data_IF_320288634459
#
_entry.id   IF_320288634459
#
_cell.length_a   1.000
_cell.length_b   1.000
_cell.length_c   1.000
_cell.angle_alpha   90.00
_cell.angle_beta   90.00
_cell.angle_gamma   90.00
#
_symmetry.space_group_name_H-M   'P 1'
#
loop_
_entity.id
_entity.type
_entity.pdbx_description
1 polymer ?
#
# COMPACT_ATOMS: atom_id res chain seq x y z
N UNK A 1 14.69 16.03 -16.96
CA UNK A 1 15.03 14.60 -16.59
C UNK A 1 13.71 13.98 -16.06
N UNK A 2 13.94 12.39 -16.45
CA UNK A 2 13.10 11.49 -16.13
C UNK A 2 13.66 10.83 -14.80
N UNK A 3 12.53 10.86 -13.82
CA UNK A 3 13.16 9.67 -12.71
C UNK A 3 12.49 8.84 -12.26
N UNK A 4 12.90 7.28 -12.03
CA UNK A 4 11.77 6.48 -11.82
C UNK A 4 12.02 5.87 -10.73
N UNK A 5 11.30 5.98 -9.91
CA UNK A 5 11.30 5.14 -8.24
C UNK A 5 10.36 3.96 -8.60
N UNK A 6 11.16 2.32 -8.10
CA UNK A 6 10.36 1.39 -7.92
C UNK A 6 10.96 0.68 -6.30
N UNK A 7 9.50 -0.06 -5.69
CA UNK A 7 10.38 -0.50 -5.02
C UNK A 7 11.29 -1.57 -5.07
N UNK A 8 11.91 -1.52 -3.97
CA UNK A 8 13.53 -1.64 -3.55
C UNK A 8 13.11 -3.54 -2.94
N UNK A 9 12.43 -3.60 -2.21
CA UNK A 9 11.80 -4.94 -1.95
C UNK A 9 10.35 -5.24 -2.35
N UNK A 10 10.38 -6.60 -3.12
CA UNK A 10 9.12 -7.44 -3.25
C UNK A 10 8.95 -8.55 -2.82
N UNK A 11 8.28 -9.14 -1.44
CA UNK A 11 8.15 -10.21 -0.85
C UNK A 11 7.20 -10.75 -1.45
N UNK A 12 6.80 -11.70 -1.96
CA UNK A 12 5.60 -12.71 -2.34
C UNK A 12 5.95 -13.94 -2.31
N UNK A 13 5.17 -14.90 -0.85
CA UNK A 13 4.92 -16.24 -1.08
C UNK A 13 3.69 -16.62 0.41
N UNK A 14 4.23 -17.96 0.88
CA UNK A 14 3.57 -18.14 1.62
C UNK A 14 4.20 -17.69 3.40
N UNK A 15 3.27 -17.28 4.16
CA UNK A 15 3.45 -16.75 5.57
C UNK A 15 4.88 -15.59 5.33
N UNK A 16 4.27 -14.62 4.17
CA UNK A 16 5.41 -13.82 3.95
C UNK A 16 5.45 -12.68 5.43
N UNK A 17 4.08 -12.59 5.60
CA UNK A 17 4.01 -11.58 6.41
C UNK A 17 4.95 -11.83 7.69
N UNK A 18 5.47 -12.65 8.13
CA UNK A 18 5.88 -13.10 9.12
C UNK A 18 7.97 -12.39 8.78
N UNK A 19 8.38 -12.39 7.62
CA UNK A 19 9.58 -11.45 7.26
C UNK A 19 9.33 -10.11 7.39
N UNK A 20 8.20 -9.43 7.84
CA UNK A 20 7.84 -7.79 7.56
C UNK A 20 8.97 -7.19 8.51
N UNK A 21 9.66 -8.16 9.33
CA UNK A 21 11.01 -7.26 10.84
C UNK A 21 12.03 -7.11 9.28
N UNK A 22 12.29 -8.15 8.81
CA UNK A 22 13.41 -8.89 7.95
C UNK A 22 13.85 -7.27 6.55
N UNK A 23 12.47 -7.46 6.41
CA UNK A 23 11.85 -6.54 4.87
C UNK A 23 12.68 -5.04 5.76
N UNK A 24 12.00 -4.50 6.51
CA UNK A 24 12.58 -3.47 6.97
C UNK A 24 13.72 -3.09 7.71
N UNK A 25 14.51 -4.17 7.41
CA UNK A 25 15.88 -4.27 8.06
C UNK A 25 16.46 -4.11 6.66
N UNK A 26 16.73 -4.98 5.88
CA UNK A 26 17.24 -4.79 4.73
C UNK A 26 16.82 -3.69 3.92
N UNK A 27 15.79 -2.72 4.27
CA UNK A 27 15.57 -1.67 3.77
C UNK A 27 16.09 -0.53 4.27
N UNK A 28 16.58 -0.67 5.66
CA UNK A 28 17.50 0.13 6.24
C UNK A 28 16.75 1.24 6.50
N UNK A 29 15.34 1.09 7.13
CA UNK A 29 14.27 1.92 7.45
C UNK A 29 14.80 1.73 9.68
N UNK A 30 14.86 2.76 9.65
CA UNK A 30 14.73 2.94 11.92
C UNK A 30 13.55 3.34 12.31
N UNK A 31 13.15 3.31 13.33
CA UNK A 31 12.59 3.83 14.01
C UNK A 31 10.78 3.11 14.43
N UNK A 32 10.02 3.57 14.46
CA UNK A 32 8.80 3.35 14.81
C UNK A 32 7.82 3.44 13.21
N UNK A 33 6.60 2.35 13.19
CA UNK A 33 6.31 2.46 12.20
C UNK A 33 4.46 2.83 12.94
N UNK A 34 3.96 3.49 11.82
CA UNK A 34 2.49 4.11 11.83
C UNK A 34 2.02 2.47 11.06
N UNK A 35 1.21 1.53 11.93
CA UNK A 35 0.33 0.29 11.10
C UNK A 35 -0.97 1.02 10.92
N UNK A 36 -1.17 0.82 9.46
CA UNK A 36 -2.73 0.80 9.47
C UNK A 36 -3.45 -0.15 8.92
N UNK A 37 -4.61 -0.44 9.43
CA UNK A 37 -5.43 -1.11 9.28
C UNK A 37 -7.09 -1.36 8.98
N UNK A 38 -7.85 -1.53 8.35
CA UNK A 38 -9.45 -1.75 9.18
C UNK A 38 -9.51 -2.17 9.58
N UNK A 39 -11.00 -3.01 10.06
CA UNK A 39 -11.45 -3.91 11.52
C UNK A 39 -11.19 -5.25 11.15
N UNK A 40 -11.40 -5.63 9.78
CA UNK A 40 -11.24 -7.03 9.35
C UNK A 40 -10.08 -7.16 9.33
N UNK A 41 -9.04 -6.11 8.15
CA UNK A 41 -7.79 -6.49 8.09
C UNK A 41 -6.83 -6.68 8.90
N UNK A 42 -6.91 -5.91 10.15
CA UNK A 42 -6.42 -6.10 11.64
C UNK A 42 -6.55 -7.36 11.92
N UNK A 43 -7.77 -7.79 11.81
CA UNK A 43 -7.50 -9.43 12.25
C UNK A 43 -7.00 -10.38 11.51
N UNK A 44 -6.90 -9.95 10.13
CA UNK A 44 -6.44 -10.82 8.88
C UNK A 44 -5.02 -10.98 9.14
N UNK A 45 -4.19 -9.69 9.42
CA UNK A 45 -3.16 -9.67 9.14
C UNK A 45 -2.28 -8.34 9.95
N UNK A 46 -2.41 -7.28 10.40
CA UNK A 46 -2.32 -6.25 11.34
C UNK A 46 -1.92 -6.51 12.65
N UNK A 47 -3.01 -7.61 13.51
CA UNK A 47 -2.15 -8.04 14.52
C UNK A 47 -0.79 -8.40 14.79
N UNK A 48 -0.50 -9.88 13.48
CA UNK A 48 0.50 -9.78 13.04
C UNK A 48 1.45 -9.29 13.06
N UNK A 49 1.23 -8.39 11.99
CA UNK A 49 2.23 -7.17 11.69
C UNK A 49 2.61 -6.50 12.54
N UNK A 50 1.40 -6.21 13.77
CA UNK A 50 1.89 -5.50 14.63
C UNK A 50 2.77 -6.38 15.79
N UNK A 51 2.87 -7.51 15.93
CA UNK A 51 3.74 -8.26 17.00
C UNK A 51 4.90 -8.43 16.45
N UNK A 52 5.26 -8.48 14.87
CA UNK A 52 6.56 -8.56 14.38
C UNK A 52 7.18 -7.41 14.83
N UNK A 53 6.53 -6.61 14.64
CA UNK A 53 7.42 -5.12 14.81
C UNK A 53 6.82 -4.57 16.03
N UNK A 54 6.95 -4.84 16.48
CA UNK A 54 6.15 -4.58 18.61
C UNK A 54 5.81 -3.31 18.69
N UNK A 55 4.80 -3.21 17.55
CA UNK A 55 4.02 -1.98 17.90
C UNK A 55 2.31 -2.35 17.79
N UNK A 56 1.48 -1.26 17.15
CA UNK A 56 0.21 -0.80 17.83
C UNK A 56 -0.40 -0.79 16.62
N UNK A 57 -1.12 -1.29 15.67
CA UNK A 57 -2.57 -0.97 14.57
C UNK A 57 -3.33 -0.16 14.94
N UNK A 58 -3.09 1.38 14.20
CA UNK A 58 -4.27 2.13 13.88
C UNK A 58 -5.02 1.55 13.16
N UNK A 59 -6.70 1.77 13.44
CA UNK A 59 -7.83 1.05 12.95
C UNK A 59 -8.15 2.35 12.21
N UNK A 60 -8.12 2.05 10.80
CA UNK A 60 -8.78 3.38 9.33
C UNK A 60 -9.96 2.40 9.38
N UNK A 61 -11.03 3.62 9.24
CA UNK A 61 -12.37 3.07 8.66
C UNK A 61 -12.74 3.72 7.90
N UNK A 62 -12.26 4.96 7.25
CA UNK A 62 -12.60 5.93 6.24
C UNK A 62 -11.26 6.86 6.10
N UNK A 63 -10.79 7.54 4.79
CA UNK A 63 -9.81 8.42 4.60
C UNK A 63 -10.68 9.56 3.75
N UNK A 64 -10.04 10.41 4.57
CA UNK A 64 -10.89 11.57 4.01
C UNK A 64 -9.10 12.87 4.43
N UNK A 65 -9.56 14.25 4.42
CA UNK A 65 -8.38 15.29 4.35
C UNK A 65 -8.22 15.63 5.63
N UNK A 66 -9.10 15.02 6.54
CA UNK A 66 -9.36 15.42 8.80
C UNK A 66 -8.50 14.55 8.88
N UNK A 67 -9.19 13.32 7.98
CA UNK A 67 -8.28 12.27 8.93
C UNK A 67 -7.07 11.79 8.71
N UNK A 68 -6.12 12.07 7.15
CA UNK A 68 -4.79 12.70 6.83
C UNK A 68 -3.92 13.80 8.09
N UNK A 69 -4.75 14.36 7.82
CA UNK A 69 -3.94 15.61 8.86
C UNK A 69 -3.88 15.54 10.58
N UNK A 70 -4.96 14.11 10.65
CA UNK A 70 -4.42 14.12 12.26
C UNK A 70 -3.57 12.85 12.46
N UNK A 71 -3.45 12.03 11.39
CA UNK A 71 -2.09 11.27 11.11
C UNK A 71 -1.12 11.91 10.58
N UNK A 72 -1.06 12.93 10.13
CA UNK A 72 0.39 13.44 10.04
C UNK A 72 0.49 14.17 11.60
N UNK A 73 -0.58 15.01 12.34
CA UNK A 73 0.22 14.92 13.77
C UNK A 73 0.55 13.61 14.63
N UNK A 74 -0.01 12.78 14.82
CA UNK A 74 0.24 11.58 15.36
C UNK A 74 2.09 11.20 15.03
N UNK A 75 2.18 11.30 13.34
CA UNK A 75 3.30 10.55 13.36
C UNK A 75 4.24 11.55 13.71
N UNK A 76 4.07 13.04 13.78
CA UNK A 76 5.15 13.93 14.44
C UNK A 76 5.15 13.79 15.98
N UNK A 77 3.89 13.75 16.61
CA UNK A 77 4.06 13.47 18.15
C UNK A 77 4.32 12.58 18.58
N UNK A 78 4.40 11.46 17.82
CA UNK A 78 4.88 10.19 18.49
C UNK A 78 6.50 9.61 17.54
N UNK A 79 6.43 10.50 16.99
CA UNK A 79 7.80 10.32 16.14
C UNK A 79 8.29 9.11 15.04
N UNK A 80 6.92 9.16 14.46
CA UNK A 80 7.00 7.69 13.55
C UNK A 80 7.65 8.17 12.56
N UNK A 81 8.83 6.94 11.89
CA UNK A 81 9.41 7.46 10.95
C UNK A 81 8.85 6.78 9.99
N UNK A 82 8.46 5.63 9.64
CA UNK A 82 7.59 4.99 8.38
C UNK A 82 5.95 4.20 8.41
N UNK A 83 5.62 4.28 7.41
CA UNK A 83 4.28 3.79 7.60
C UNK A 83 4.09 2.66 7.04
N UNK A 84 3.07 1.66 7.40
CA UNK A 84 2.91 -0.12 7.05
C UNK A 84 1.51 0.21 6.91
N UNK A 85 1.08 -0.11 5.52
CA UNK A 85 -0.42 -0.54 5.16
C UNK A 85 -0.22 -1.95 5.20
N UNK A 86 -1.80 -2.24 5.85
CA UNK A 86 -2.20 -3.54 5.58
C UNK A 86 -3.56 -3.66 5.40
N UNK A 87 -3.90 -3.97 4.62
CA UNK A 87 -5.36 -4.24 3.87
C UNK A 87 -5.39 -4.24 2.32
N UNK A 88 -6.74 -4.15 1.99
CA UNK A 88 -7.16 -3.95 0.69
C UNK A 88 -6.56 -2.60 0.18
N UNK A 89 -6.66 -2.05 -1.40
CA UNK A 89 -6.26 -1.13 -1.79
C UNK A 89 -7.04 0.53 -1.07
N UNK A 90 -7.99 0.39 -0.68
CA UNK A 90 -8.31 1.55 0.25
C UNK A 90 -7.17 2.14 1.48
N UNK A 91 -6.66 0.77 1.89
CA UNK A 91 -5.78 0.96 3.22
C UNK A 91 -4.88 1.87 2.40
N UNK A 92 -4.25 0.76 1.69
CA UNK A 92 -2.68 1.28 1.15
C UNK A 92 -2.89 2.72 0.06
N UNK A 93 -4.17 3.04 -0.47
CA UNK A 93 -4.02 4.05 -0.59
C UNK A 93 -3.72 5.36 0.39
N UNK A 94 -4.60 4.95 1.48
CA UNK A 94 -4.86 5.79 2.53
C UNK A 94 -3.23 6.10 3.22
N UNK A 95 -2.92 5.11 3.23
CA UNK A 95 -1.41 5.27 3.76
C UNK A 95 -0.31 5.24 2.89
N UNK A 96 -0.57 5.22 1.49
CA UNK A 96 0.86 5.90 0.50
C UNK A 96 0.53 7.48 0.58
N UNK A 97 -0.54 7.95 0.55
CA UNK A 97 -1.15 9.37 1.02
C UNK A 97 -0.25 10.43 2.23
N UNK A 98 -0.59 9.09 3.20
CA UNK A 98 -0.22 10.00 4.41
C UNK A 98 0.96 9.63 4.56
N UNK A 99 1.82 8.43 3.84
CA UNK A 99 3.20 8.81 4.29
C UNK A 99 3.81 9.64 3.24
N UNK A 100 3.29 9.66 2.41
CA UNK A 100 3.80 11.42 1.39
C UNK A 100 3.92 12.25 1.56
N UNK A 101 2.30 12.44 2.17
CA UNK A 101 2.62 13.81 3.00
C UNK A 101 3.88 14.04 3.81
N UNK A 102 3.65 13.23 4.84
CA UNK A 102 4.41 13.03 5.90
C UNK A 102 6.02 12.73 5.80
N UNK A 103 6.65 12.64 4.04
CA UNK A 103 7.79 12.21 4.04
C UNK A 103 8.53 11.34 4.28
N UNK A 104 7.45 9.98 4.11
CA UNK A 104 8.41 9.35 5.16
C UNK A 104 8.15 7.86 4.39
N UNK A 105 9.20 7.26 4.50
CA UNK A 105 8.79 5.64 4.05
C UNK A 105 7.69 4.84 3.87
N UNK A 106 7.05 4.21 3.02
CA UNK A 106 5.96 3.09 3.00
C UNK A 106 5.56 1.87 2.88
N UNK A 107 5.59 1.18 3.48
CA UNK A 107 5.15 -0.57 3.03
C UNK A 107 4.17 -0.88 2.88
N UNK A 108 3.93 -1.84 1.63
CA UNK A 108 2.33 -2.45 1.47
C UNK A 108 2.40 -3.67 1.76
N UNK A 109 1.50 -3.81 2.42
CA UNK A 109 0.89 -5.59 2.96
C UNK A 109 -0.14 -5.52 2.52
N UNK A 110 -0.39 -6.23 1.06
CA UNK A 110 -1.59 -6.32 0.19
C UNK A 110 -2.68 -7.70 1.49
N UNK A 111 -4.01 -7.71 1.59
CA UNK A 111 -4.56 -8.52 1.54
C UNK A 111 -5.55 -9.21 0.65
N UNK A 112 -5.32 -8.07 -0.01
CA UNK A 112 -6.13 -8.96 -1.45
C UNK A 112 -5.85 -8.35 -2.96
N UNK A 113 -5.48 -8.94 -3.86
CA UNK A 113 -4.63 -8.29 -5.38
C UNK A 113 -5.85 -8.19 -5.93
N UNK A 114 -6.80 -7.06 -5.90
CA UNK A 114 -7.94 -6.26 -6.21
C UNK A 114 -7.40 -5.27 -7.61
N UNK A 115 -6.27 -4.97 -7.28
CA UNK A 115 -5.20 -3.35 -8.84
C UNK A 115 -4.07 -3.93 -8.48
N UNK A 116 -3.25 -3.11 -9.49
CA UNK A 116 -2.04 -3.27 -9.68
C UNK A 116 -1.39 -1.98 -8.13
N UNK A 117 -2.55 -1.29 -7.87
CA UNK A 117 -2.16 -0.23 -6.93
C UNK A 117 -1.25 -0.84 -5.78
N UNK A 118 -0.97 -1.94 -5.56
CA UNK A 118 0.07 -2.20 -4.03
C UNK A 118 1.51 -2.13 -4.54
N UNK A 119 1.78 -1.68 -5.66
CA UNK A 119 3.42 -0.85 -5.59
C UNK A 119 3.61 -0.08 -6.93
N UNK A 120 2.22 0.97 -7.02
CA UNK A 120 2.25 1.50 -8.22
C UNK A 120 2.73 3.12 -7.12
N UNK A 121 3.46 4.47 -7.71
CA UNK A 121 3.23 5.12 -7.54
C UNK A 121 2.03 6.49 -7.82
N UNK A 122 0.86 5.69 -7.59
CA UNK A 122 -0.55 6.13 -7.78
C UNK A 122 -1.60 5.66 -6.88
N UNK A 123 -2.25 6.74 -5.84
CA UNK A 123 -3.55 6.36 -4.90
C UNK A 123 -4.63 7.15 -5.18
N UNK A 124 -5.77 6.07 -5.07
CA UNK A 124 -7.23 6.38 -5.70
C UNK A 124 -8.13 6.88 -4.33
N UNK A 125 -7.95 8.09 -4.22
CA UNK A 125 -8.65 9.27 -3.49
C UNK A 125 -10.47 9.33 -3.58
N UNK A 126 -10.91 9.37 -2.50
CA UNK A 126 -12.31 9.52 -2.42
C UNK A 126 -12.99 11.13 -2.11
N UNK A 127 -12.57 11.95 -2.79
CA UNK A 127 -13.19 13.84 -2.61
C UNK A 127 -14.59 13.14 -2.88
N UNK A 128 -14.93 14.12 -3.89
CA UNK A 128 -16.57 14.00 -4.80
C UNK A 128 -16.53 13.29 -5.35
N UNK A 129 -15.50 12.96 -6.09
CA UNK A 129 -15.29 12.48 -7.31
C UNK A 129 -13.97 11.23 -6.88
N UNK A 130 -13.72 9.98 -7.62
CA UNK A 130 -12.51 9.17 -7.15
C UNK A 130 -11.34 10.01 -8.33
N UNK A 131 -10.66 10.43 -7.11
CA UNK A 131 -9.16 10.96 -8.36
C UNK A 131 -8.19 10.33 -7.55
N UNK A 132 -7.30 10.03 -8.96
CA UNK A 132 -5.82 9.50 -9.06
C UNK A 132 -5.14 10.79 -8.51
N UNK A 133 -4.35 10.72 -7.65
CA UNK A 133 -2.85 11.15 -6.51
C UNK A 133 -1.82 10.57 -7.29
N UNK A 134 -0.70 11.41 -7.46
CA UNK A 134 0.18 10.92 -7.58
C UNK A 134 1.13 11.16 -6.15
N UNK A 135 1.76 9.64 -6.12
CA UNK A 135 2.35 9.99 -4.49
C UNK A 135 3.91 8.98 -4.87
N UNK A 136 4.67 8.76 -3.80
CA UNK A 136 6.06 8.12 -3.67
C UNK A 136 5.59 6.48 -4.07
N UNK A 137 6.34 5.67 -4.80
CA UNK A 137 6.48 4.16 -4.59
C UNK A 137 6.32 4.13 -3.57
N UNK A 138 5.72 2.40 -2.92
CA UNK A 138 5.95 1.82 -1.39
C UNK A 138 7.56 1.43 -1.71
N UNK A 139 8.17 1.29 -0.74
CA UNK A 139 9.71 1.00 -0.56
C UNK A 139 9.81 -0.31 -0.78
N UNK A 140 8.61 -1.06 0.05
CA UNK A 140 8.90 -2.56 0.09
C UNK A 140 7.44 -3.21 -0.44
N UNK A 141 7.02 -4.39 -0.56
CA UNK A 141 5.95 -4.66 -0.66
C UNK A 141 6.15 -6.60 -0.28
N UNK A 142 5.06 -6.73 0.35
CA UNK A 142 4.86 -8.20 1.65
C UNK A 142 3.63 -8.78 0.98
N UNK A 143 3.41 -9.53 0.31
CA UNK A 143 2.27 -9.48 -0.60
C UNK A 143 2.22 -11.27 -0.08
N UNK A 144 1.81 -11.79 0.76
CA UNK A 144 1.27 -12.89 1.04
C UNK A 144 -0.22 -13.48 0.84
N UNK A 145 0.63 -14.46 -0.08
CA UNK A 145 -0.15 -15.45 -1.09
C UNK A 145 -1.44 -16.41 -0.17
N UNK A 146 -1.02 -16.84 0.92
CA UNK A 146 -1.95 -18.01 2.17
C UNK A 146 -3.09 -16.77 2.33
N UNK A 147 -2.54 -15.66 2.49
CA UNK A 147 -3.48 -14.82 3.12
C UNK A 147 -4.74 -13.82 1.27
N UNK A 148 -3.91 -13.97 0.46
CA UNK A 148 -4.57 -13.12 -0.60
C UNK A 148 -5.80 -14.32 -1.22
N UNK A 149 -5.42 -15.46 -1.31
CA UNK A 149 -5.91 -16.88 -1.93
C UNK A 149 -7.15 -16.74 -0.95
N UNK A 150 -7.44 -16.44 0.36
CA UNK A 150 -8.45 -16.57 1.00
C UNK A 150 -9.39 -15.06 1.22
N UNK A 151 -9.21 -14.10 0.58
CA UNK A 151 -9.64 -13.01 0.04
C UNK A 151 -11.05 -13.37 -0.83
N UNK A 152 -12.27 -12.44 -0.91
CA UNK A 152 -12.97 -12.58 -1.84
C UNK A 152 -12.70 -12.60 -3.10
N UNK A 153 -13.05 -13.93 -3.39
CA UNK A 153 -13.07 -14.03 -5.35
C UNK A 153 -13.35 -13.03 -6.18
N UNK A 154 -14.19 -12.30 -6.14
CA UNK A 154 -14.60 -11.38 -6.56
C UNK A 154 -13.52 -9.97 -6.54
N UNK A 155 -12.68 -10.20 -5.61
CA UNK A 155 -11.66 -8.79 -5.79
C UNK A 155 -10.29 -9.90 -6.39
N UNK A 156 -9.92 -10.93 -6.81
CA UNK A 156 -9.10 -11.53 -7.04
C UNK A 156 -9.72 -11.30 -9.22
N UNK A 157 -10.74 -11.78 -9.15
CA UNK A 157 -11.53 -11.26 -10.48
C UNK A 157 -11.20 -9.92 -10.89
N UNK A 158 -11.50 -9.27 -9.88
CA UNK A 158 -10.87 -7.47 -10.56
C UNK A 158 -9.92 -7.47 -10.43
N UNK A 159 -8.59 -7.89 -9.66
CA UNK A 159 -7.41 -7.82 -10.08
C UNK A 159 -7.16 -8.56 -11.57
N UNK A 160 -6.95 -9.56 -11.97
CA UNK A 160 -7.00 -10.49 -13.19
C UNK A 160 -7.82 -9.39 -14.48
N UNK A 161 -8.57 -8.32 -14.46
CA UNK A 161 -8.97 -7.75 -15.22
C UNK A 161 -8.29 -6.58 -15.00
N UNK A 162 -8.08 -6.12 -14.31
CA UNK A 162 -7.23 -5.11 -14.23
C UNK A 162 -5.72 -5.56 -15.13
N UNK A 163 -5.17 -6.62 -14.83
CA UNK A 163 -3.93 -6.58 -15.42
C UNK A 163 -4.06 -7.53 -16.58
N UNK A 164 -5.12 -7.54 -17.70
CA UNK A 164 -5.96 -7.49 -18.47
C UNK A 164 -6.03 -6.46 -19.41
N UNK A 165 -6.26 -5.47 -18.50
CA UNK A 165 -6.64 -3.93 -19.41
C UNK A 165 -5.37 -3.34 -19.72
N UNK A 166 -4.07 -4.05 -18.91
CA UNK A 166 -2.88 -3.11 -19.24
C UNK A 166 -2.75 -3.52 -21.13
N UNK A 167 -3.04 -4.79 -21.34
CA UNK A 167 -2.69 -4.80 -22.97
C UNK A 167 -3.48 -4.17 -23.97
N UNK A 168 -4.61 -3.44 -23.97
CA UNK A 168 -5.06 -2.63 -24.46
C UNK A 168 -4.48 -1.06 -24.19
N UNK A 169 -4.47 -0.90 -22.90
CA UNK A 169 -3.89 0.56 -22.77
C UNK A 169 -1.92 0.51 -23.19
N UNK A 170 -1.53 -0.18 -23.46
CA UNK A 170 -0.44 -0.55 -24.16
C UNK A 170 -0.41 -0.15 -25.89
N UNK A 171 -1.78 -1.04 -26.33
CA UNK A 171 -2.17 -1.03 -27.99
C UNK A 171 -2.43 0.78 -28.10
N UNK A 172 -3.00 1.24 -27.82
CA UNK A 172 -3.48 2.86 -27.36
C UNK A 172 -2.57 3.52 -27.12
N UNK A 173 -1.24 3.13 -26.36
CA UNK A 173 -0.27 4.26 -26.34
C UNK A 173 0.78 3.96 -27.12
N UNK A 174 0.44 2.65 -27.87
CA UNK A 174 1.50 2.69 -29.30
C UNK A 174 0.64 3.86 -30.59
N UNK A 175 -0.66 3.40 -30.36
CA UNK A 175 -1.27 4.40 -31.41
C UNK A 175 -1.32 5.59 -31.57
N UNK A 176 -1.42 6.08 -30.17
CA UNK A 176 -1.21 7.87 -29.79
C UNK A 176 0.56 8.13 -30.55
N UNK A 177 1.69 7.06 -29.95
CA UNK A 177 2.71 7.79 -29.98
C UNK A 177 2.45 7.42 -31.72
N UNK A 178 1.90 6.47 -33.04
CA UNK A 178 2.51 6.52 -34.09
C UNK A 178 1.45 7.74 -34.73
N UNK A 179 0.26 8.64 -33.88
CA UNK A 179 -0.21 9.34 -34.78
C UNK A 179 0.15 11.02 -34.77
N UNK A 180 1.50 10.75 -33.52
CA UNK A 180 1.93 11.80 -33.25
C UNK A 180 2.87 12.57 -34.19
#
# INVERSE_FOLDING_TARGET
MKNIELPRRVLVGENALYEVDDVVEELGIKGRPLILADKTTKKIAGDTVACELDNKTTILEDFNDTISSEMQKKIKSERLTYVVGVGGGKILDAGKVISFEAKIPFISIPTSASHDGIASPQASIKRDLPTSVSVHCPLGVIADTKIISKAPKRLLASGAADAISNYTAVLDWRLAHKEK
#
